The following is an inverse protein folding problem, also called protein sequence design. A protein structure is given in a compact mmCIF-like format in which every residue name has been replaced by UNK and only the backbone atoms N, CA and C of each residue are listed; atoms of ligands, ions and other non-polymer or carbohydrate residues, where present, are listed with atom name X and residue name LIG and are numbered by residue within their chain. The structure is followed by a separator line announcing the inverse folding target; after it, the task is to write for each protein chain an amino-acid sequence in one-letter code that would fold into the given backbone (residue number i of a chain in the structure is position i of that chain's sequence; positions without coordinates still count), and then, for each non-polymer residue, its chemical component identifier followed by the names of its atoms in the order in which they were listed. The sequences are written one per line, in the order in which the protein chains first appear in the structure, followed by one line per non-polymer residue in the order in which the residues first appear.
data_IF_479245456073
#
_entry.id   IF_479245456073
#
_cell.length_a   1.000
_cell.length_b   1.000
_cell.length_c   1.000
_cell.angle_alpha   90.00
_cell.angle_beta   90.00
_cell.angle_gamma   90.00
#
_symmetry.space_group_name_H-M   'P 1'
#
loop_
_entity.id
_entity.type
_entity.pdbx_description
1 polymer ?
#
# COMPACT_ATOMS: atom_id res chain seq x y z
N UNK A 1 5.43 5.26 4.73
CA UNK A 1 4.58 4.10 3.57
C UNK A 1 4.04 4.31 1.62
N UNK A 2 3.81 3.38 1.25
CA UNK A 2 3.55 3.25 0.48
C UNK A 2 2.24 2.52 -0.11
N UNK A 3 1.10 2.52 -1.14
CA UNK A 3 0.68 1.62 -1.52
C UNK A 3 0.71 2.09 -2.86
N UNK A 4 1.04 0.84 -3.78
CA UNK A 4 1.00 1.45 -5.75
C UNK A 4 0.05 0.09 -6.04
N UNK A 5 -1.00 0.62 -6.84
CA UNK A 5 -2.39 -0.29 -7.77
C UNK A 5 -3.42 0.10 -7.87
N UNK A 6 -4.60 -0.51 -8.65
CA UNK A 6 -5.63 -0.14 -8.48
C UNK A 6 -6.38 -0.55 -8.00
N UNK A 7 -7.42 -0.16 -6.94
CA UNK A 7 -8.30 0.32 -6.49
C UNK A 7 -9.81 -0.51 -6.67
N UNK A 8 -10.33 -0.96 -7.90
CA UNK A 8 -11.49 -1.05 -8.33
C UNK A 8 -11.56 -2.61 -8.19
N UNK A 9 -11.03 -3.38 -8.03
CA UNK A 9 -11.10 -4.94 -8.29
C UNK A 9 -11.46 -5.41 -6.50
N UNK A 10 -12.43 -6.40 -6.68
CA UNK A 10 -13.09 -6.91 -5.48
C UNK A 10 -12.26 -7.26 -4.14
N UNK A 11 -11.46 -7.59 -4.63
CA UNK A 11 -10.31 -7.74 -3.82
C UNK A 11 -9.57 -6.50 -2.66
N UNK A 12 -9.32 -5.39 -3.69
CA UNK A 12 -8.88 -4.42 -2.66
C UNK A 12 -9.69 -4.13 -1.49
N UNK A 13 -9.08 -3.49 -0.82
CA UNK A 13 -9.35 -3.47 0.69
C UNK A 13 -8.76 -1.59 1.09
N UNK A 14 -9.05 -0.81 0.69
CA UNK A 14 -8.95 0.89 0.62
C UNK A 14 -9.08 1.59 2.40
N UNK A 15 -9.95 0.60 2.60
CA UNK A 15 -10.49 1.11 4.22
C UNK A 15 -9.12 -0.05 5.50
N UNK A 16 -8.70 -1.23 4.94
CA UNK A 16 -7.78 -1.77 5.47
C UNK A 16 -6.40 -0.89 5.42
N UNK A 17 -5.70 -0.24 4.10
CA UNK A 17 -5.02 0.06 4.14
C UNK A 17 -4.76 1.23 5.28
N UNK A 18 -5.80 2.00 4.88
CA UNK A 18 -6.17 3.21 5.80
C UNK A 18 -6.35 2.95 7.65
N UNK A 19 -6.68 2.05 7.57
CA UNK A 19 -6.71 1.36 8.96
C UNK A 19 -4.77 0.78 9.45
N UNK A 20 -4.38 0.19 8.61
CA UNK A 20 -2.76 -0.36 8.84
C UNK A 20 -2.06 1.10 8.97
N UNK A 21 -2.32 2.14 8.19
CA UNK A 21 -1.45 3.08 8.40
C UNK A 21 -1.59 4.00 9.83
N UNK A 22 -2.97 4.17 9.99
CA UNK A 22 -3.30 4.62 11.31
C UNK A 22 -2.82 3.69 12.40
N UNK A 23 -2.33 2.55 12.20
CA UNK A 23 -2.38 1.95 13.50
C UNK A 23 -0.47 2.25 13.38
N UNK A 24 0.09 2.41 12.55
CA UNK A 24 1.51 2.55 13.11
C UNK A 24 1.95 3.71 12.71
N UNK A 25 1.32 5.24 12.54
CA UNK A 25 1.03 6.57 13.13
C UNK A 25 0.89 6.23 14.78
N UNK A 26 0.38 5.35 15.54
CA UNK A 26 0.69 5.12 16.71
C UNK A 26 1.80 5.40 17.81
N UNK A 27 2.63 4.24 16.80
CA UNK A 27 3.93 4.42 17.03
C UNK A 27 5.21 4.95 16.39
N UNK A 28 4.77 5.73 15.05
CA UNK A 28 5.63 6.69 14.16
C UNK A 28 4.29 7.92 13.65
N UNK A 29 4.37 8.84 14.67
CA UNK A 29 3.68 10.11 14.08
C UNK A 29 3.93 10.88 13.12
N UNK A 30 5.17 10.51 12.57
CA UNK A 30 5.77 10.93 11.26
C UNK A 30 5.65 10.31 10.28
N UNK A 31 5.07 9.11 10.29
CA UNK A 31 4.85 8.44 9.03
C UNK A 31 4.11 9.48 8.22
N UNK A 32 4.17 8.91 6.77
CA UNK A 32 3.53 9.53 5.89
C UNK A 32 3.27 8.69 5.11
N UNK A 33 2.02 8.53 4.84
CA UNK A 33 1.11 7.64 3.27
C UNK A 33 1.01 8.09 2.06
N UNK A 34 1.86 7.65 1.23
CA UNK A 34 1.59 7.96 -0.26
C UNK A 34 0.99 6.80 -0.74
N UNK A 35 -0.32 7.12 -1.56
CA UNK A 35 -1.05 6.10 -2.49
C UNK A 35 -0.91 6.70 -3.74
N UNK A 36 -0.39 5.22 -4.57
CA UNK A 36 0.02 5.35 -6.05
C UNK A 36 -1.27 4.75 -6.79
N UNK A 37 -2.20 5.60 -7.28
CA UNK A 37 -3.48 4.63 -7.78
C UNK A 37 -3.54 5.68 -9.12
N UNK A 38 -4.39 5.14 -10.23
CA UNK A 38 -4.90 5.75 -10.95
C UNK A 38 -6.43 7.49 -10.28
N UNK A 39 -6.07 8.27 -11.01
CA UNK A 39 -6.49 9.50 -10.49
C UNK A 39 -8.17 9.23 -10.69
N UNK A 40 -8.88 8.69 -11.57
CA UNK A 40 -10.15 7.83 -11.91
C UNK A 40 -10.71 6.88 -10.13
N UNK A 41 -9.87 6.39 -9.42
CA UNK A 41 -9.52 5.87 -8.10
C UNK A 41 -9.32 6.20 -6.77
N UNK A 42 -9.14 7.91 -6.78
CA UNK A 42 -8.91 8.56 -5.65
C UNK A 42 -10.14 8.69 -4.63
N UNK A 43 -11.46 8.53 -5.33
CA UNK A 43 -12.79 8.32 -4.70
C UNK A 43 -12.62 7.55 -3.28
N UNK A 44 -11.99 6.32 -4.03
CA UNK A 44 -12.04 4.86 -3.37
C UNK A 44 -11.51 4.90 -1.94
N UNK A 45 -10.45 6.04 -1.79
CA UNK A 45 -9.68 5.88 -0.72
C UNK A 45 -10.18 7.15 0.40
N UNK A 46 -10.28 8.35 -0.60
CA UNK A 46 -10.01 10.20 0.63
C UNK A 46 -11.03 9.47 1.66
N UNK A 47 -12.63 8.69 1.22
CA UNK A 47 -13.36 8.58 2.25
C UNK A 47 -13.21 7.95 3.37
N UNK A 48 -12.15 6.92 3.16
CA UNK A 48 -11.43 6.37 4.65
C UNK A 48 -10.80 7.20 5.40
N UNK A 49 -9.48 7.90 4.57
CA UNK A 49 -8.83 8.52 5.30
C UNK A 49 -9.51 10.01 6.20
N UNK A 50 -10.60 10.50 5.47
CA UNK A 50 -11.40 11.38 6.29
C UNK A 50 -12.10 10.67 7.13
N UNK A 51 -12.60 9.60 7.07
CA UNK A 51 -13.35 8.76 8.22
C UNK A 51 -12.12 8.31 9.02
N UNK A 52 -11.34 7.98 9.00
CA UNK A 52 -9.98 8.00 9.96
C UNK A 52 -9.57 8.98 10.77
N UNK A 53 -9.75 10.12 10.61
CA UNK A 53 -9.22 11.45 11.30
C UNK A 53 -7.99 11.73 10.04
N UNK A 54 -7.24 11.15 9.37
CA UNK A 54 -5.87 11.29 8.90
C UNK A 54 -5.62 12.73 8.39
N UNK A 55 -4.93 13.56 8.24
CA UNK A 55 -4.96 15.29 8.13
C UNK A 55 -4.30 14.87 6.80
N UNK A 56 -4.95 15.98 5.92
CA UNK A 56 -4.17 16.27 4.47
C UNK A 56 -2.90 16.25 4.11
N UNK A 57 -1.97 16.92 5.22
CA UNK A 57 -0.83 16.90 5.15
C UNK A 57 0.58 15.53 5.83
N UNK A 58 -0.85 14.21 6.14
CA UNK A 58 -0.15 13.14 6.20
C UNK A 58 -0.25 12.22 5.28
N UNK A 59 -0.78 12.52 4.01
CA UNK A 59 -0.52 12.01 2.52
C UNK A 59 -0.83 12.50 1.10
N UNK A 60 -0.15 11.89 0.58
CA UNK A 60 -0.89 11.74 -0.62
C UNK A 60 -1.16 10.78 -1.43
N UNK A 61 -1.89 11.40 -2.58
CA UNK A 61 -2.71 10.61 -3.76
C UNK A 61 -2.13 11.03 -5.27
N UNK A 62 -1.54 10.44 -5.44
CA UNK A 62 -1.30 10.19 -6.69
C UNK A 62 -0.97 9.49 -7.88
N UNK A 63 -0.99 10.21 -9.18
CA UNK A 63 -1.53 9.04 -10.45
C UNK A 63 -0.16 9.62 -11.41
N UNK A 64 0.53 8.56 -11.95
CA UNK A 64 1.97 7.94 -12.56
C UNK A 64 2.10 7.57 -13.86
N UNK A 65 2.55 8.05 -14.78
CA UNK A 65 2.82 7.29 -15.92
C UNK A 65 4.29 5.09 -15.01
N UNK A 66 3.66 4.42 -15.81
CA UNK A 66 4.65 3.19 -15.15
C UNK A 66 5.92 3.64 -14.95
N UNK A 67 6.70 3.83 -15.72
CA UNK A 67 8.47 4.55 -15.69
C UNK A 67 8.83 5.45 -14.60
N UNK A 68 7.50 6.11 -13.80
CA UNK A 68 7.79 7.18 -12.32
C UNK A 68 7.34 5.86 -11.28
N UNK A 69 6.69 5.05 -11.51
CA UNK A 69 6.39 4.06 -10.16
C UNK A 69 7.51 3.91 -9.29
N UNK A 70 8.70 3.37 -9.90
CA UNK A 70 9.98 2.95 -9.22
C UNK A 70 10.53 4.39 -8.14
N UNK A 71 10.27 5.13 -8.57
CA UNK A 71 10.83 6.47 -8.34
C UNK A 71 9.94 6.49 -6.85
N UNK A 72 8.71 6.68 -6.69
CA UNK A 72 7.91 6.57 -5.69
C UNK A 72 8.55 5.46 -4.55
N UNK A 73 8.41 4.12 -4.85
CA UNK A 73 8.98 3.06 -4.30
C UNK A 73 9.75 3.55 -3.27
N UNK A 74 11.29 3.94 -4.02
CA UNK A 74 12.38 4.49 -3.62
C UNK A 74 12.15 5.38 -2.50
N UNK A 75 10.85 6.12 -2.37
CA UNK A 75 11.05 7.11 -1.69
C UNK A 75 10.06 6.85 -0.24
N UNK A 76 9.80 5.34 -0.29
CA UNK A 76 9.10 4.84 0.79
C UNK A 76 10.11 4.00 1.87
N UNK A 77 9.68 3.83 3.12
CA UNK A 77 10.16 2.74 3.57
C UNK A 77 9.28 1.20 3.51
N UNK A 78 8.56 1.34 3.40
CA UNK A 78 7.55 0.37 4.15
C UNK A 78 6.16 0.02 2.55
N UNK A 79 6.33 -0.62 1.93
CA UNK A 79 5.17 -1.11 0.92
C UNK A 79 3.93 -1.89 0.88
N UNK A 80 2.78 -1.45 1.17
CA UNK A 80 1.51 -2.15 1.66
C UNK A 80 0.89 -2.92 0.42
N UNK A 81 0.74 -3.77 0.59
CA UNK A 81 0.19 -5.22 -0.50
C UNK A 81 -0.94 -6.01 0.47
N UNK A 82 -1.96 -5.02 0.87
CA UNK A 82 -3.10 -5.75 1.56
C UNK A 82 -4.25 -6.17 0.57
N UNK A 83 -4.49 -7.05 0.45
CA UNK A 83 -5.89 -7.69 -0.54
C UNK A 83 -6.76 -8.59 0.38
N UNK A 84 -8.13 -8.96 -0.07
CA UNK A 84 -9.23 -9.98 0.59
C UNK A 84 -8.74 -11.27 -0.15
N UNK A 85 -8.06 -11.84 1.10
CA UNK A 85 -8.64 -13.48 0.35
C UNK A 85 -9.25 -13.73 -0.61
N UNK A 86 -9.52 -14.36 -2.12
CA UNK A 86 -10.13 -14.70 -2.85
C UNK A 86 -8.89 -16.05 -3.41
N UNK A 87 -9.78 -17.18 -3.81
CA UNK A 87 -8.92 -17.74 -4.86
C UNK A 87 -8.14 -17.83 -6.45
N UNK A 88 -8.58 -16.48 -6.58
CA UNK A 88 -7.44 -16.18 -7.53
C UNK A 88 -6.87 -14.86 -7.21
N UNK A 89 -6.22 -15.24 -6.00
CA UNK A 89 -5.61 -14.56 -5.22
C UNK A 89 -4.49 -15.12 -4.61
N UNK A 90 -5.05 -16.65 -4.00
CA UNK A 90 -4.11 -17.62 -3.53
C UNK A 90 -3.06 -18.39 -4.11
N UNK A 91 -2.84 -18.15 -5.53
CA UNK A 91 -1.42 -18.87 -6.33
C UNK A 91 -1.24 -17.92 -6.83
N UNK A 92 -1.18 -16.40 -6.93
CA UNK A 92 -0.50 -15.30 -7.78
C UNK A 92 -0.11 -14.07 -6.24
N UNK A 93 1.07 -14.12 -6.72
CA UNK A 93 1.80 -13.59 -5.87
C UNK A 93 1.36 -11.71 -6.39
N UNK A 94 1.31 -10.84 -5.86
CA UNK A 94 0.54 -9.89 -6.14
C UNK A 94 1.90 -8.95 -7.61
N UNK A 95 0.84 -8.60 -8.48
CA UNK A 95 2.37 -8.07 -9.77
C UNK A 95 2.88 -7.23 -9.38
N UNK A 96 2.93 -6.11 -7.70
CA UNK A 96 3.73 -5.03 -7.19
C UNK A 96 4.41 -6.06 -6.70
N UNK A 97 4.58 -6.97 -6.22
CA UNK A 97 5.42 -7.58 -4.67
C UNK A 97 7.14 -7.84 -5.78
N UNK A 98 7.21 -8.34 -7.15
CA UNK A 98 8.48 -8.42 -7.63
C UNK A 98 8.85 -6.59 -7.48
N UNK A 99 8.34 -5.62 -7.93
CA UNK A 99 8.31 -4.35 -7.88
C UNK A 99 8.63 -3.76 -6.54
N UNK A 100 8.20 -4.05 -5.52
CA UNK A 100 9.04 -3.25 -4.12
C UNK A 100 9.88 -3.76 -3.62
N UNK A 101 10.18 -5.26 -3.97
CA UNK A 101 11.08 -6.24 -3.74
C UNK A 101 12.38 -5.71 -4.11
N UNK A 102 12.37 -5.52 -5.39
CA UNK A 102 13.50 -4.68 -6.02
C UNK A 102 14.24 -3.54 -5.47
N UNK A 103 13.46 -2.54 -4.74
CA UNK A 103 13.63 -1.38 -4.11
C UNK A 103 13.61 -1.49 -2.97
N UNK A 104 14.17 -3.11 -2.48
CA UNK A 104 15.24 -3.07 -0.77
C UNK A 104 13.73 -2.72 0.39
N UNK A 105 12.21 -2.29 0.05
CA UNK A 105 11.59 -1.70 0.64
C UNK A 105 11.03 -3.19 1.54
N UNK A 106 10.82 -2.33 3.33
CA UNK A 106 9.91 -3.82 3.73
C UNK A 106 8.88 -3.85 3.28
N UNK A 107 7.85 -4.63 3.27
CA UNK A 107 6.32 -5.38 2.69
C UNK A 107 5.62 -5.93 3.96
N UNK A 108 4.34 -5.46 3.78
CA UNK A 108 3.59 -5.47 4.83
C UNK A 108 2.51 -6.27 3.92
N UNK A 109 1.91 -7.06 3.80
CA UNK A 109 0.96 -7.64 3.45
C UNK A 109 0.00 -8.91 3.77
N UNK A 110 -1.46 -9.06 3.25
CA UNK A 110 -2.20 -10.09 4.06
C UNK A 110 -1.42 -11.47 3.55
N UNK A 111 -1.80 -12.42 5.02
CA UNK A 111 -1.36 -13.63 4.95
C UNK A 111 -1.75 -14.24 4.39
N UNK A 112 -0.87 -15.43 3.85
CA UNK A 112 -1.76 -16.37 2.78
C UNK A 112 -1.77 -15.62 1.12
N UNK A 113 -1.10 -14.90 0.85
CA UNK A 113 -0.99 -14.50 -0.66
C UNK A 113 0.18 -15.05 -0.99
N UNK A 114 0.35 -16.30 -1.93
CA UNK A 114 1.67 -16.78 -2.37
C UNK A 114 2.60 -17.03 -1.46
N UNK A 115 2.66 -17.97 -0.38
CA UNK A 115 3.88 -18.14 0.22
C UNK A 115 5.14 -17.35 0.84
N UNK A 116 5.30 -16.01 1.21
CA UNK A 116 6.37 -15.46 1.67
C UNK A 116 6.04 -14.70 2.64
N UNK A 117 5.86 -15.25 3.77
CA UNK A 117 5.63 -14.25 5.00
C UNK A 117 7.13 -13.98 5.59
N UNK A 118 7.30 -12.48 5.60
CA UNK A 118 8.57 -12.20 6.72
C UNK A 118 9.68 -12.30 5.67
N UNK A 119 10.04 -11.05 5.37
CA UNK A 119 11.56 -10.52 5.78
C UNK A 119 11.92 -9.05 6.59
N UNK A 120 11.90 -9.31 7.58
CA UNK A 120 12.18 -8.48 8.31
C UNK A 120 13.82 -8.39 8.79
N UNK A 121 14.63 -7.26 7.68
CA UNK A 121 15.98 -7.12 8.03
C UNK A 121 15.91 -6.01 8.84
N UNK A 122 16.38 -5.92 10.19
CA UNK A 122 16.49 -4.75 10.75
C UNK A 122 17.64 -3.74 10.38
N UNK A 123 17.33 -3.01 10.09
CA UNK A 123 18.87 -1.73 10.69
C UNK A 123 18.16 -0.91 11.93
#
# INVERSE_FOLDING_TARGET
MIYSGNLISKWQVPDKLVEVFGLIRQGRPDAYFLILTPERHRELVEPHLKRAGIAPEDYGIYSCPHVEVVRYLCAADVALLLRKRHPANEVAAPGKFSECMLTGLSIIMTEGMGELAALYQGL
#
